data_IF_460056171957
#
_entry.id   IF_460056171957
#
_cell.length_a   1.000
_cell.length_b   1.000
_cell.length_c   1.000
_cell.angle_alpha   90.00
_cell.angle_beta   90.00
_cell.angle_gamma   90.00
#
_symmetry.space_group_name_H-M   'P 1'
#
loop_
_entity.id
_entity.type
_entity.pdbx_description
1 polymer ?
#
# COMPACT_ATOMS: atom_id res chain seq x y z
N UNK A 1 -46.17 13.04 -69.72
CA UNK A 1 -45.88 12.88 -69.14
C UNK A 1 -44.81 13.24 -68.07
N UNK A 2 -45.80 13.91 -66.97
CA UNK A 2 -44.45 14.92 -66.47
C UNK A 2 -43.78 14.02 -65.16
N UNK A 3 -42.75 14.28 -64.44
CA UNK A 3 -42.14 13.62 -63.93
C UNK A 3 -41.63 14.62 -62.35
N UNK A 4 -42.35 14.36 -61.66
CA UNK A 4 -42.76 15.34 -60.48
C UNK A 4 -41.25 14.78 -59.64
N UNK A 5 -40.62 16.27 -59.26
CA UNK A 5 -39.16 16.11 -58.79
C UNK A 5 -39.37 17.00 -57.21
N UNK A 6 -39.97 15.88 -56.61
CA UNK A 6 -39.86 16.39 -54.76
C UNK A 6 -38.61 16.84 -54.62
N UNK A 7 -38.70 17.99 -54.29
CA UNK A 7 -37.36 18.98 -53.32
C UNK A 7 -37.54 18.21 -52.29
N UNK A 8 -36.68 17.33 -51.43
CA UNK A 8 -36.11 17.16 -50.19
C UNK A 8 -36.21 18.31 -49.24
N UNK A 9 -36.63 18.88 -48.95
CA UNK A 9 -36.01 20.48 -47.89
C UNK A 9 -35.43 19.35 -46.56
N UNK A 10 -34.04 19.21 -46.59
CA UNK A 10 -33.16 18.85 -45.57
C UNK A 10 -33.51 19.89 -44.13
N UNK A 11 -34.74 19.49 -43.90
CA UNK A 11 -34.79 20.74 -42.42
C UNK A 11 -33.41 20.41 -41.54
N UNK A 12 -32.80 21.80 -41.18
CA UNK A 12 -31.69 21.85 -40.42
C UNK A 12 -32.09 21.63 -38.89
N UNK A 13 -31.75 20.74 -38.53
CA UNK A 13 -31.78 20.35 -36.56
C UNK A 13 -31.31 21.70 -36.06
N UNK A 14 -31.58 23.04 -35.68
CA UNK A 14 -30.78 24.02 -35.00
C UNK A 14 -30.60 23.38 -33.64
N UNK A 15 -29.61 22.88 -33.08
CA UNK A 15 -29.64 22.05 -31.81
C UNK A 15 -29.37 23.60 -30.71
N UNK A 16 -29.96 23.40 -29.78
CA UNK A 16 -30.61 24.42 -28.84
C UNK A 16 -29.03 24.86 -28.23
N UNK A 17 -28.68 26.36 -28.16
CA UNK A 17 -27.47 26.83 -27.71
C UNK A 17 -27.30 25.86 -25.75
N UNK A 18 -26.07 25.02 -26.00
CA UNK A 18 -26.03 24.34 -24.52
C UNK A 18 -25.63 25.76 -23.68
N UNK A 19 -26.75 25.64 -22.52
CA UNK A 19 -26.80 26.84 -21.56
C UNK A 19 -25.34 26.54 -21.00
N UNK A 20 -24.11 27.28 -20.98
CA UNK A 20 -23.08 27.19 -20.16
C UNK A 20 -23.75 27.18 -18.60
N UNK A 21 -23.76 26.37 -17.73
CA UNK A 21 -24.10 26.66 -16.28
C UNK A 21 -23.05 27.01 -15.93
N UNK A 22 -22.80 28.40 -15.14
CA UNK A 22 -21.84 29.24 -14.67
C UNK A 22 -21.30 28.18 -13.56
N UNK A 23 -20.10 27.51 -13.94
CA UNK A 23 -19.10 27.23 -12.55
C UNK A 23 -19.28 28.05 -11.47
N UNK A 24 -20.59 27.40 -10.41
CA UNK A 24 -20.33 28.41 -9.09
C UNK A 24 -19.31 27.63 -8.47
N UNK A 25 -18.04 28.35 -8.53
CA UNK A 25 -16.75 27.81 -7.47
C UNK A 25 -17.33 27.92 -6.03
N UNK A 26 -17.35 26.78 -5.44
CA UNK A 26 -18.12 26.93 -4.11
C UNK A 26 -16.65 28.12 -3.17
N UNK A 27 -17.33 28.98 -2.24
CA UNK A 27 -16.22 29.84 -1.53
C UNK A 27 -15.34 29.14 -0.80
N UNK A 28 -13.99 29.33 -0.73
CA UNK A 28 -12.77 28.97 0.03
C UNK A 28 -13.20 28.43 1.61
N UNK A 29 -14.00 29.52 2.13
CA UNK A 29 -14.42 29.49 3.24
C UNK A 29 -15.30 28.23 3.70
N UNK A 30 -15.83 27.20 2.58
CA UNK A 30 -16.59 26.42 3.09
C UNK A 30 -16.05 25.22 3.45
N UNK A 31 -14.63 25.14 3.15
CA UNK A 31 -13.51 24.10 3.71
C UNK A 31 -13.00 24.56 4.84
N UNK A 32 -13.51 25.59 5.84
CA UNK A 32 -12.37 26.13 6.92
C UNK A 32 -13.16 25.42 8.14
N UNK A 33 -14.45 24.71 8.22
CA UNK A 33 -14.82 23.73 9.05
C UNK A 33 -13.97 22.51 8.92
N UNK A 34 -14.15 22.29 7.95
CA UNK A 34 -13.36 20.49 7.63
C UNK A 34 -11.95 21.19 8.21
N UNK A 35 -11.44 21.97 7.49
CA UNK A 35 -9.84 22.39 8.07
C UNK A 35 -9.64 22.64 9.87
N UNK A 36 -10.71 23.40 10.46
CA UNK A 36 -10.70 23.42 11.50
C UNK A 36 -10.65 22.10 12.51
N UNK A 37 -11.57 21.16 12.14
CA UNK A 37 -11.26 19.70 12.77
C UNK A 37 -10.10 19.15 12.94
N UNK A 38 -10.25 19.31 10.93
CA UNK A 38 -8.39 18.08 11.09
C UNK A 38 -7.24 19.28 11.96
N UNK A 39 -7.29 20.42 11.88
CA UNK A 39 -6.28 21.02 12.73
C UNK A 39 -6.54 20.42 14.01
N UNK A 40 -7.44 20.63 14.65
CA UNK A 40 -7.92 20.62 16.27
C UNK A 40 -7.53 18.90 16.43
N UNK A 41 -8.06 18.29 15.90
CA UNK A 41 -8.13 16.44 16.10
C UNK A 41 -6.80 16.22 15.56
N UNK A 42 -6.03 16.36 14.66
CA UNK A 42 -4.69 16.13 14.08
C UNK A 42 -3.29 16.83 13.89
N UNK A 43 -3.62 18.15 13.20
CA UNK A 43 -2.13 18.84 13.16
C UNK A 43 -1.75 19.02 15.25
N UNK A 44 -2.72 20.05 15.59
CA UNK A 44 -2.49 19.66 17.41
C UNK A 44 -1.46 18.76 17.70
N UNK A 45 -1.99 17.11 18.18
CA UNK A 45 -1.81 16.16 18.91
C UNK A 45 -0.52 15.91 18.27
N UNK A 46 -0.67 15.85 16.87
CA UNK A 46 0.72 15.73 16.27
C UNK A 46 1.98 16.34 16.25
N UNK A 47 1.89 18.10 16.60
CA UNK A 47 2.72 18.60 16.83
C UNK A 47 3.11 18.57 18.39
N UNK A 48 2.34 18.48 18.82
CA UNK A 48 2.64 18.08 20.37
C UNK A 48 3.34 16.79 20.54
N UNK A 49 3.55 15.88 20.08
CA UNK A 49 3.55 14.62 20.02
C UNK A 49 5.25 14.89 19.69
N UNK A 50 5.68 15.77 18.16
CA UNK A 50 6.72 16.07 17.96
C UNK A 50 7.64 16.69 18.82
N UNK A 51 6.94 17.54 19.98
CA UNK A 51 7.80 18.45 20.60
C UNK A 51 7.84 17.47 22.13
N UNK A 52 7.50 16.37 22.30
CA UNK A 52 7.43 15.48 23.23
C UNK A 52 8.80 14.51 22.32
N UNK A 53 9.02 13.97 21.32
CA UNK A 53 10.16 13.36 20.70
C UNK A 53 11.31 14.19 20.98
N UNK A 54 11.48 14.92 22.14
CA UNK A 54 12.93 15.49 22.33
C UNK A 54 12.35 16.23 23.77
N UNK A 55 11.96 15.18 24.48
CA UNK A 55 11.41 15.46 26.25
C UNK A 55 12.06 14.09 26.78
N UNK A 56 12.22 13.76 27.85
CA UNK A 56 12.29 12.51 28.26
C UNK A 56 10.75 12.22 29.51
N UNK A 57 9.77 12.83 28.55
CA UNK A 57 8.11 12.20 29.06
C UNK A 57 7.77 10.99 28.76
N UNK A 58 7.07 10.12 30.13
CA UNK A 58 7.03 8.83 30.80
C UNK A 58 5.48 8.52 29.63
N UNK A 59 4.34 9.65 29.82
CA UNK A 59 3.56 9.81 29.04
C UNK A 59 2.37 9.92 30.28
N UNK A 60 2.78 9.89 31.55
CA UNK A 60 2.29 10.08 32.96
C UNK A 60 2.65 11.31 33.70
N UNK A 61 3.48 11.84 34.13
CA UNK A 61 4.16 12.79 34.49
C UNK A 61 3.63 13.88 33.84
N UNK A 62 3.42 14.71 34.47
CA UNK A 62 3.16 16.17 33.99
C UNK A 62 4.42 17.41 34.09
N UNK A 63 5.31 16.45 35.14
CA UNK A 63 7.02 17.11 34.99
C UNK A 63 8.21 16.55 34.33
N UNK A 64 8.28 17.24 33.36
CA UNK A 64 9.16 16.43 32.19
C UNK A 64 10.45 17.42 31.81
N UNK A 65 11.55 16.97 31.39
CA UNK A 65 12.46 17.94 31.09
C UNK A 65 12.58 17.88 29.49
N UNK A 66 13.20 18.46 28.71
CA UNK A 66 13.60 18.89 27.51
C UNK A 66 15.09 18.07 27.34
N UNK A 67 15.41 17.15 26.25
CA UNK A 67 16.66 16.86 26.43
C UNK A 67 16.80 16.69 25.14
N UNK A 68 16.48 17.73 24.45
CA UNK A 68 16.80 17.76 23.00
C UNK A 68 16.60 16.61 21.82
N UNK A 69 18.15 16.03 21.21
CA UNK A 69 18.13 15.22 20.56
C UNK A 69 18.43 13.56 21.20
N UNK A 70 18.48 13.73 22.63
CA UNK A 70 18.98 12.54 23.00
C UNK A 70 18.57 11.43 22.79
N UNK A 71 17.00 11.28 22.66
CA UNK A 71 16.37 9.96 22.31
C UNK A 71 16.42 9.50 20.87
N UNK A 72 16.97 10.08 19.64
CA UNK A 72 17.30 9.99 18.87
C UNK A 72 18.99 9.91 18.59
N UNK A 73 19.56 10.19 19.36
CA UNK A 73 21.07 9.41 19.69
C UNK A 73 20.74 8.26 20.17
N UNK A 74 19.90 8.49 21.11
CA UNK A 74 20.10 6.90 21.85
C UNK A 74 19.48 6.06 21.23
N UNK A 75 18.82 6.05 20.09
CA UNK A 75 18.05 5.40 19.30
C UNK A 75 19.26 4.71 18.24
N UNK A 76 20.05 5.19 17.33
CA UNK A 76 21.27 5.50 16.97
C UNK A 76 22.33 4.17 17.58
N UNK A 77 22.17 4.02 19.04
CA UNK A 77 23.26 3.10 20.12
C UNK A 77 22.24 1.89 20.21
N UNK A 78 21.30 2.25 20.21
CA UNK A 78 20.36 0.96 20.14
C UNK A 78 20.77 -0.05 19.10
N UNK A 79 20.70 -1.33 19.55
CA UNK A 79 20.61 -2.36 18.42
C UNK A 79 19.69 -2.77 18.06
N UNK A 80 18.62 -3.33 18.97
CA UNK A 80 17.11 -3.37 18.66
C UNK A 80 16.43 -2.11 17.67
N UNK A 81 16.85 -1.05 18.23
CA UNK A 81 16.21 -0.17 17.18
C UNK A 81 16.55 -0.08 15.70
N UNK A 82 17.69 -0.23 15.88
CA UNK A 82 18.34 -0.01 14.36
C UNK A 82 18.49 -1.26 13.33
N UNK A 83 18.59 -2.55 14.48
CA UNK A 83 17.69 -3.52 13.34
C UNK A 83 16.21 -3.37 13.20
N UNK A 84 15.34 -3.30 14.12
CA UNK A 84 13.82 -2.41 13.46
C UNK A 84 13.98 -1.38 12.39
N UNK A 85 14.44 -0.76 12.35
CA UNK A 85 14.37 -0.16 11.26
C UNK A 85 14.87 -0.93 9.65
N UNK A 86 15.97 -1.77 10.05
CA UNK A 86 16.29 -2.46 9.05
C UNK A 86 15.02 -3.53 8.61
N UNK A 87 14.61 -3.86 9.42
CA UNK A 87 13.14 -4.98 9.26
C UNK A 87 12.41 -4.07 8.85
N UNK A 88 11.88 -3.12 8.83
CA UNK A 88 10.94 -2.31 8.58
C UNK A 88 11.14 -1.96 6.58
N UNK A 89 12.38 -1.63 6.37
CA UNK A 89 12.85 -1.76 5.13
C UNK A 89 12.61 -2.93 4.41
N UNK A 90 13.21 -3.92 4.85
CA UNK A 90 13.20 -5.27 3.94
C UNK A 90 12.16 -5.50 3.81
N UNK A 91 10.90 -5.49 5.13
CA UNK A 91 9.91 -6.19 4.89
C UNK A 91 8.92 -5.16 3.57
N UNK A 92 9.27 -3.90 3.96
CA UNK A 92 8.73 -3.00 3.20
C UNK A 92 8.32 -3.04 1.54
N UNK A 93 9.81 -3.34 1.34
CA UNK A 93 10.66 -3.54 -0.18
C UNK A 93 10.41 -5.40 -0.55
N UNK A 94 10.30 -6.07 0.04
CA UNK A 94 10.03 -7.62 -0.38
C UNK A 94 8.37 -7.28 -0.34
N UNK A 95 7.98 -7.21 0.91
CA UNK A 95 6.28 -6.93 0.12
C UNK A 95 5.77 -6.02 -1.07
N UNK A 96 6.17 -4.74 -1.35
CA UNK A 96 6.36 -4.12 -2.42
C UNK A 96 6.49 -5.08 -3.22
N UNK A 97 7.52 -5.41 -4.10
CA UNK A 97 8.09 -6.02 -4.88
C UNK A 97 6.92 -7.46 -5.13
N UNK A 98 7.16 -8.31 -4.49
CA UNK A 98 6.50 -9.98 -4.42
C UNK A 98 5.07 -9.60 -4.81
N UNK A 99 4.44 -8.53 -3.73
CA UNK A 99 2.58 -8.60 -3.89
C UNK A 99 2.32 -8.02 -5.54
N UNK A 100 3.25 -6.91 -5.77
CA UNK A 100 2.78 -6.22 -6.91
C UNK A 100 3.04 -7.10 -8.03
N UNK A 101 4.05 -8.24 -8.01
CA UNK A 101 4.48 -9.08 -8.98
C UNK A 101 3.42 -9.93 -9.14
N UNK A 102 3.08 -10.45 -8.30
CA UNK A 102 2.01 -11.73 -7.87
C UNK A 102 0.85 -10.48 -8.51
N UNK A 103 0.07 -9.60 -7.96
CA UNK A 103 -0.85 -8.64 -7.89
C UNK A 103 -1.24 -8.48 -10.06
N UNK A 104 0.03 -8.51 -10.40
CA UNK A 104 0.24 -8.40 -11.74
C UNK A 104 0.17 -9.26 -12.84
N UNK A 105 0.40 -10.35 -12.45
CA UNK A 105 0.70 -11.56 -12.91
C UNK A 105 -0.79 -12.30 -12.66
N UNK A 106 -1.34 -12.34 -11.58
CA UNK A 106 -2.89 -12.20 -11.34
C UNK A 106 -4.01 -11.29 -12.17
N UNK A 107 -3.85 -10.01 -12.28
CA UNK A 107 -4.28 -9.06 -12.91
C UNK A 107 -4.25 -9.74 -14.66
N UNK A 108 -3.08 -9.95 -15.28
CA UNK A 108 -3.19 -10.66 -16.76
C UNK A 108 -3.96 -12.07 -16.72
N UNK A 109 -3.89 -12.61 -15.90
CA UNK A 109 -4.66 -14.29 -16.16
C UNK A 109 -5.96 -13.80 -15.88
N UNK A 110 -6.47 -12.86 -15.20
CA UNK A 110 -8.03 -12.60 -14.93
C UNK A 110 -8.49 -11.54 -15.78
N UNK A 111 -7.59 -10.92 -16.26
CA UNK A 111 -8.14 -9.95 -17.82
C UNK A 111 -8.36 -10.95 -19.03
N UNK A 112 -7.71 -12.43 -19.27
CA UNK A 112 -8.43 -13.23 -20.27
C UNK A 112 -9.19 -13.37 -20.17
N UNK A 113 -9.77 -14.05 -21.63
CA UNK A 113 -11.36 -14.45 -21.89
C UNK A 113 -11.56 -15.85 -20.97
N UNK A 114 -11.96 -16.03 -19.76
CA UNK A 114 -11.62 -17.05 -19.00
C UNK A 114 -12.98 -17.20 -18.82
N UNK A 115 -14.10 -18.08 -18.77
CA UNK A 115 -15.37 -18.30 -18.15
C UNK A 115 -15.42 -18.17 -16.83
N UNK A 116 -14.89 -17.90 -15.86
CA UNK A 116 -14.68 -17.94 -14.84
C UNK A 116 -14.04 -16.84 -13.88
N UNK A 117 -13.45 -15.82 -14.59
CA UNK A 117 -12.75 -14.59 -14.52
C UNK A 117 -13.39 -13.64 -13.29
N UNK A 118 -14.94 -13.45 -13.37
CA UNK A 118 -15.50 -13.02 -12.31
C UNK A 118 -15.33 -13.85 -10.95
N UNK A 119 -15.68 -15.19 -10.56
CA UNK A 119 -15.65 -16.05 -9.82
C UNK A 119 -13.89 -15.47 -8.85
N UNK A 120 -13.39 -15.94 -10.11
CA UNK A 120 -11.27 -15.95 -9.69
C UNK A 120 -11.08 -14.21 -9.28
N UNK A 121 -11.58 -13.05 -9.58
CA UNK A 121 -11.76 -11.92 -8.75
C UNK A 121 -12.16 -12.17 -7.44
N UNK A 122 -13.52 -12.41 -7.18
CA UNK A 122 -13.95 -12.56 -6.26
C UNK A 122 -12.95 -13.28 -5.02
N UNK A 123 -12.84 -14.61 -5.39
CA UNK A 123 -11.65 -15.38 -4.42
C UNK A 123 -10.49 -15.17 -3.98
N UNK A 124 -9.78 -14.52 -5.26
CA UNK A 124 -8.18 -13.70 -4.92
C UNK A 124 -8.29 -12.34 -3.97
N UNK A 125 -9.44 -11.79 -4.34
CA UNK A 125 -9.77 -10.23 -3.28
C UNK A 125 -10.59 -10.66 -1.81
N UNK A 126 -10.90 -12.06 -1.80
CA UNK A 126 -11.96 -11.94 -0.49
C UNK A 126 -10.40 -12.10 0.50
N UNK A 127 -9.29 -12.42 0.50
CA UNK A 127 -8.49 -12.35 1.58
C UNK A 127 -7.87 -10.91 2.30
N UNK A 128 -8.10 -9.90 1.12
CA UNK A 128 -8.30 -8.30 1.64
C UNK A 128 -8.92 -7.78 2.12
N UNK A 129 -10.26 -8.67 2.47
CA UNK A 129 -11.51 -7.71 3.19
C UNK A 129 -11.43 -8.54 4.58
N UNK A 130 -10.98 -9.41 5.02
CA UNK A 130 -10.59 -9.58 6.27
C UNK A 130 -9.46 -8.64 6.81
N UNK A 131 -9.80 -8.17 8.31
CA UNK A 131 -9.04 -7.56 9.22
C UNK A 131 -7.63 -8.14 9.18
N UNK A 132 -6.54 -7.04 9.13
CA UNK A 132 -5.07 -7.80 9.04
C UNK A 132 -4.80 -8.34 10.75
N UNK A 133 -5.72 -8.22 11.62
CA UNK A 133 -4.71 -8.64 12.65
C UNK A 133 -5.97 -9.98 13.10
N UNK A 134 -6.80 -10.29 12.43
CA UNK A 134 -7.66 -11.72 12.13
C UNK A 134 -7.25 -12.34 11.49
N UNK A 135 -6.23 -12.15 10.09
CA UNK A 135 -5.68 -12.55 8.98
C UNK A 135 -4.34 -13.40 9.57
N UNK A 136 -3.84 -12.34 10.70
CA UNK A 136 -2.92 -13.17 11.01
C UNK A 136 -2.62 -13.90 12.79
N UNK A 137 -3.95 -14.05 13.23
CA UNK A 137 -4.19 -15.17 14.51
C UNK A 137 -4.62 -15.99 13.39
N UNK A 138 -5.18 -15.85 12.57
CA UNK A 138 -5.51 -17.52 11.31
C UNK A 138 -4.23 -17.88 11.17
N UNK A 139 -3.59 -17.05 10.50
CA UNK A 139 -1.83 -17.62 10.15
C UNK A 139 -1.30 -18.28 11.16
N UNK A 140 -1.12 -17.74 12.16
CA UNK A 140 -0.33 -18.21 13.33
C UNK A 140 -0.85 -19.28 13.98
N UNK A 141 -2.36 -19.61 13.75
CA UNK A 141 -2.76 -20.64 13.98
C UNK A 141 -2.72 -21.72 13.07
N UNK A 142 -2.29 -21.63 11.91
CA UNK A 142 -2.21 -22.46 10.54
C UNK A 142 -0.14 -23.04 10.81
N UNK A 143 0.38 -21.75 10.97
CA UNK A 143 1.71 -22.35 10.89
C UNK A 143 2.50 -22.41 11.81
N UNK A 144 1.51 -22.73 13.13
CA UNK A 144 2.10 -23.15 14.97
C UNK A 144 2.52 -24.70 14.47
N UNK A 145 3.03 -25.20 15.32
CA UNK A 145 4.18 -26.41 15.39
C UNK A 145 2.94 -27.64 14.98
N UNK A 146 1.74 -27.32 15.54
CA UNK A 146 0.60 -28.85 15.36
C UNK A 146 -0.45 -27.84 14.40
N UNK A 147 0.04 -26.95 13.46
CA UNK A 147 -1.34 -26.67 12.68
C UNK A 147 -1.27 -27.11 11.02
N UNK A 148 -2.33 -26.49 10.85
CA UNK A 148 -2.76 -27.20 9.56
C UNK A 148 -1.43 -27.29 8.34
N UNK A 149 -0.56 -26.59 8.01
CA UNK A 149 0.52 -26.27 7.78
C UNK A 149 1.31 -27.78 7.87
N UNK A 150 2.01 -27.57 8.97
CA UNK A 150 2.52 -28.81 9.34
C UNK A 150 2.28 -29.71 9.19
N UNK A 151 0.99 -30.54 9.50
CA UNK A 151 0.05 -31.59 9.43
C UNK A 151 0.47 -31.70 7.50
N UNK A 152 -0.36 -31.08 6.82
CA UNK A 152 0.25 -31.55 5.25
C UNK A 152 1.47 -31.37 4.89
N UNK A 153 3.00 -30.63 5.48
CA UNK A 153 4.19 -31.27 5.25
C UNK A 153 4.71 -32.30 5.83
N UNK A 154 4.03 -33.42 6.75
CA UNK A 154 4.81 -34.16 7.41
C UNK A 154 5.82 -33.66 8.09
N UNK A 155 7.09 -35.17 7.42
CA UNK A 155 8.68 -34.40 7.49
C UNK A 155 9.23 -33.31 7.64
N UNK A 156 8.67 -32.68 6.48
CA UNK A 156 8.99 -31.62 6.08
C UNK A 156 8.30 -29.97 7.15
N UNK A 157 7.87 -30.70 7.93
CA UNK A 157 7.20 -29.37 8.88
C UNK A 157 8.38 -28.53 9.40
N UNK A 158 8.10 -27.63 10.16
CA UNK A 158 9.38 -26.73 10.89
C UNK A 158 8.34 -25.78 11.49
N UNK A 159 9.08 -25.13 12.84
CA UNK A 159 8.66 -23.74 13.28
C UNK A 159 8.98 -22.69 12.50
N UNK A 160 7.97 -22.45 11.55
CA UNK A 160 7.97 -21.59 11.05
C UNK A 160 7.71 -19.82 11.59
N UNK A 161 7.29 -19.52 12.69
CA UNK A 161 7.34 -18.86 13.56
C UNK A 161 8.43 -18.15 14.83
N UNK A 162 8.96 -19.53 15.05
CA UNK A 162 9.92 -19.75 16.61
C UNK A 162 11.15 -19.23 15.78
N UNK A 163 11.56 -20.15 14.39
CA UNK A 163 12.82 -19.58 13.56
C UNK A 163 13.17 -18.05 13.41
N UNK A 164 14.17 -17.60 13.76
CA UNK A 164 14.34 -16.28 13.22
C UNK A 164 14.13 -16.18 12.06
N UNK A 165 15.23 -16.72 11.09
CA UNK A 165 15.72 -16.67 9.74
C UNK A 165 14.41 -16.68 8.89
N UNK A 166 13.73 -17.36 9.47
CA UNK A 166 12.30 -17.84 8.77
C UNK A 166 10.71 -17.05 9.53
N UNK A 167 10.39 -16.37 10.42
CA UNK A 167 9.73 -15.80 10.89
C UNK A 167 9.42 -14.18 10.29
N UNK A 168 10.35 -13.70 9.94
CA UNK A 168 10.08 -12.33 9.41
C UNK A 168 9.69 -12.62 7.64
N UNK A 169 10.15 -13.80 7.04
CA UNK A 169 9.61 -14.08 5.73
C UNK A 169 7.76 -14.79 5.12
N UNK A 170 7.68 -15.29 6.94
CA UNK A 170 6.56 -16.05 6.91
C UNK A 170 5.56 -14.47 7.46
N UNK A 171 6.26 -13.45 7.51
CA UNK A 171 4.87 -12.21 7.68
C UNK A 171 5.25 -11.81 6.27
N UNK A 172 5.90 -11.82 5.53
CA UNK A 172 5.98 -11.22 4.20
C UNK A 172 4.91 -12.05 3.24
N UNK A 173 4.67 -13.57 3.35
CA UNK A 173 3.69 -14.24 2.85
C UNK A 173 2.75 -14.46 3.34
N UNK A 174 2.40 -14.09 4.38
CA UNK A 174 0.77 -14.00 5.18
C UNK A 174 0.18 -12.59 4.48
N UNK A 175 0.87 -11.30 4.27
CA UNK A 175 0.80 -10.12 4.11
C UNK A 175 0.62 -10.08 2.37
N UNK A 176 1.75 -10.80 1.52
CA UNK A 176 1.52 -10.79 0.42
C UNK A 176 0.42 -11.79 -0.31
N UNK A 177 0.17 -12.79 0.79
CA UNK A 177 -0.95 -13.31 0.50
C UNK A 177 -2.85 -12.71 0.67
N UNK A 178 -2.48 -11.52 1.91
CA UNK A 178 -3.32 -11.25 1.88
C UNK A 178 -4.19 -10.04 0.92
N UNK A 179 -3.16 -9.43 0.42
CA UNK A 179 -3.49 -7.98 -0.30
C UNK A 179 -3.01 -8.27 -1.85
N UNK A 180 -2.17 -9.50 -2.20
CA UNK A 180 -1.55 -9.52 -4.03
C UNK A 180 -3.43 -9.57 -4.36
N UNK A 181 -4.64 -9.87 -4.36
CA UNK A 181 -5.47 -9.92 -4.95
C UNK A 181 -6.41 -8.34 -4.71
N UNK A 182 -5.82 -7.62 -4.00
CA UNK A 182 -6.13 -5.92 -4.17
C UNK A 182 -4.88 -5.50 -5.15
N UNK A 183 -3.80 -5.89 -5.21
CA UNK A 183 -3.21 -5.13 -6.16
C UNK A 183 -3.77 -5.78 -7.59
N UNK A 184 -4.14 -6.89 -7.27
CA UNK A 184 -4.54 -7.65 -9.08
C UNK A 184 -5.61 -6.66 -9.15
N UNK A 185 -6.75 -6.21 -8.76
CA UNK A 185 -7.88 -5.25 -8.68
C UNK A 185 -7.05 -4.26 -9.20
N UNK A 186 -6.44 -3.14 -8.43
CA UNK A 186 -5.63 -2.14 -9.10
C UNK A 186 -5.45 -2.03 -10.91
N UNK A 187 -4.41 -3.00 -10.94
CA UNK A 187 -4.02 -3.64 -12.05
C UNK A 187 -5.20 -4.04 -13.11
N UNK A 188 -5.73 -4.74 -12.59
CA UNK A 188 -7.03 -5.02 -13.75
C UNK A 188 -7.70 -3.69 -14.35
N UNK A 189 -7.79 -2.80 -13.55
CA UNK A 189 -8.43 -1.98 -13.82
C UNK A 189 -8.01 -0.87 -15.17
N UNK A 190 -6.23 -1.04 -14.52
CA UNK A 190 -5.41 -0.35 -15.57
C UNK A 190 -5.35 -1.38 -16.81
N UNK A 191 -5.65 -2.22 -16.85
CA UNK A 191 -5.17 -3.09 -18.47
C UNK A 191 -6.74 -3.17 -19.06
N UNK A 192 -7.68 -2.45 -17.95
CA UNK A 192 -9.12 -2.81 -18.66
C UNK A 192 -9.10 -0.97 -19.75
N UNK A 193 -8.43 -0.45 -18.71
CA UNK A 193 -8.85 1.21 -19.20
C UNK A 193 -7.65 1.00 -20.86
N UNK A 194 -7.06 0.29 -21.36
CA UNK A 194 -6.52 0.36 -22.49
C UNK A 194 -7.08 0.06 -23.34
N UNK A 195 -7.20 0.99 -24.76
CA UNK A 195 -8.58 0.71 -25.58
C UNK A 195 -7.85 -0.39 -26.35
N UNK A 196 -8.79 -1.37 -26.81
CA UNK A 196 -8.93 -2.83 -27.77
C UNK A 196 -7.95 -2.41 -29.02
N UNK A 197 -8.16 -1.26 -29.70
CA UNK A 197 -7.64 -0.71 -30.84
C UNK A 197 -5.93 -0.52 -31.03
N UNK A 198 -5.46 -0.62 -29.50
CA UNK A 198 -4.11 -0.53 -29.27
C UNK A 198 -3.44 -2.38 -29.48
N UNK A 199 -4.17 -3.00 -28.71
CA UNK A 199 -4.00 -4.59 -28.89
C UNK A 199 -4.51 -5.00 -30.73
N UNK A 200 -5.46 -4.52 -30.94
CA UNK A 200 -5.32 -4.74 -32.23
C UNK A 200 -4.19 -4.48 -33.22
N UNK A 201 -4.24 -3.04 -33.05
CA UNK A 201 -2.87 -2.95 -34.26
C UNK A 201 -1.70 -3.42 -33.84
N UNK A 202 -0.89 -3.78 -32.27
CA UNK A 202 -0.50 -4.73 -32.34
C UNK A 202 -0.03 -5.82 -32.57
N UNK A 203 -1.24 -6.64 -32.94
CA UNK A 203 -1.44 -7.51 -33.47
C UNK A 203 -1.30 -8.04 -35.08
N UNK A 204 -1.70 -6.63 -35.28
CA UNK A 204 -1.31 -6.31 -36.91
C UNK A 204 0.04 -6.07 -37.13
N UNK A 205 0.50 -5.54 -36.54
CA UNK A 205 2.25 -5.61 -36.53
C UNK A 205 2.81 -7.04 -36.19
N UNK A 206 1.85 -7.53 -35.48
CA UNK A 206 2.64 -9.14 -35.50
C UNK A 206 3.86 -9.46 -33.94
N UNK A 207 3.85 -8.05 -33.18
CA UNK A 207 4.12 -8.24 -31.75
C UNK A 207 3.86 -9.31 -31.30
N UNK A 208 4.73 -10.36 -30.87
CA UNK A 208 5.00 -11.17 -29.80
C UNK A 208 4.63 -11.04 -27.96
N UNK A 209 3.95 -11.34 -27.58
CA UNK A 209 3.34 -11.06 -26.28
C UNK A 209 4.13 -10.92 -25.21
N UNK A 210 5.29 -10.81 -25.33
CA UNK A 210 6.00 -10.44 -24.42
C UNK A 210 6.52 -8.92 -25.03
N UNK A 211 6.98 -8.72 -26.16
CA UNK A 211 7.02 -7.30 -26.70
C UNK A 211 6.33 -6.54 -26.36
N UNK A 212 5.07 -6.89 -26.59
CA UNK A 212 4.09 -5.98 -26.46
C UNK A 212 3.38 -5.78 -25.02
N UNK A 213 3.60 -6.59 -24.47
CA UNK A 213 4.15 -6.32 -23.00
C UNK A 213 5.16 -4.98 -22.52
N UNK A 214 5.91 -5.08 -22.43
CA UNK A 214 6.65 -4.52 -22.18
C UNK A 214 7.05 -3.38 -22.99
N UNK A 215 6.73 -3.10 -24.54
CA UNK A 215 6.48 -2.05 -25.11
C UNK A 215 5.45 -0.98 -25.20
N UNK A 216 4.31 -1.66 -24.83
CA UNK A 216 3.10 -1.24 -25.21
C UNK A 216 2.48 -0.97 -23.75
N UNK A 217 2.12 -2.31 -23.27
CA UNK A 217 1.11 -2.31 -22.27
C UNK A 217 1.53 -1.94 -20.60
N UNK A 218 2.69 -1.85 -20.53
CA UNK A 218 3.77 -1.64 -19.29
C UNK A 218 3.77 -0.47 -19.34
N UNK A 219 3.76 0.61 -20.58
CA UNK A 219 3.79 2.35 -20.48
C UNK A 219 2.62 2.44 -20.06
N UNK A 220 1.68 2.24 -21.07
CA UNK A 220 0.26 2.52 -20.46
C UNK A 220 -0.53 2.25 -19.13
N UNK A 221 0.03 1.08 -18.52
CA UNK A 221 -0.04 0.75 -17.47
C UNK A 221 0.69 1.68 -15.82
N UNK A 222 1.75 2.33 -16.08
CA UNK A 222 2.44 3.10 -15.61
C UNK A 222 1.56 3.73 -14.34
N UNK A 223 0.27 4.64 -14.36
CA UNK A 223 -0.44 4.99 -13.51
C UNK A 223 -0.77 3.95 -12.27
N UNK A 224 -1.12 2.48 -12.58
CA UNK A 224 -1.66 1.89 -12.05
C UNK A 224 -0.40 1.25 -11.21
N UNK A 225 0.91 0.85 -11.83
CA UNK A 225 2.17 0.40 -11.51
C UNK A 225 1.94 1.59 -10.14
N UNK A 226 2.33 3.22 -10.65
CA UNK A 226 2.33 4.24 -9.77
C UNK A 226 1.76 4.10 -8.17
N UNK A 227 0.64 3.55 -8.35
CA UNK A 227 -0.75 3.90 -7.51
C UNK A 227 -0.49 2.57 -5.91
N UNK A 228 -0.35 1.37 -7.16
CA UNK A 228 -0.05 -0.01 -6.24
C UNK A 228 1.11 -0.03 -5.52
N UNK A 229 2.55 0.58 -5.78
CA UNK A 229 3.53 0.48 -5.54
C UNK A 229 3.77 1.44 -4.54
N UNK A 230 2.81 2.83 -4.49
CA UNK A 230 2.49 3.63 -3.61
C UNK A 230 2.12 3.19 -1.98
N UNK A 231 1.03 2.49 -2.50
CA UNK A 231 0.08 1.84 -1.34
C UNK A 231 1.12 0.79 -0.73
N UNK A 232 1.81 0.26 -1.61
CA UNK A 232 2.31 -1.18 -0.92
C UNK A 232 3.78 -0.96 -0.22
N UNK A 233 4.18 0.16 -0.50
CA UNK A 233 5.48 0.20 0.10
C UNK A 233 4.96 1.47 1.88
N UNK A 234 4.24 2.28 1.26
CA UNK A 234 3.70 3.07 2.97
C UNK A 234 3.23 1.90 3.75
N UNK A 235 2.18 1.27 3.05
CA UNK A 235 1.71 0.00 4.16
C UNK A 235 2.48 -1.35 4.67
N UNK A 236 3.63 -1.15 3.86
CA UNK A 236 4.83 -2.35 4.32
C UNK A 236 5.58 -1.51 5.38
N UNK A 237 5.53 -0.33 5.29
CA UNK A 237 6.65 0.58 6.32
C UNK A 237 6.19 0.74 7.15
N UNK A 238 4.22 0.92 8.09
CA UNK A 238 3.39 1.23 8.62
C UNK A 238 3.29 -0.10 9.25
N UNK A 239 3.34 -1.18 8.93
CA UNK A 239 2.95 -2.49 9.23
C UNK A 239 3.02 -2.75 10.47
N UNK A 240 2.29 -2.83 11.29
CA UNK A 240 2.20 -3.67 12.57
C UNK A 240 1.68 -4.68 12.95
N UNK A 241 0.18 -4.82 12.63
CA UNK A 241 -1.07 -5.89 12.97
C UNK A 241 -0.87 -6.82 12.91
N UNK A 242 0.36 -7.41 11.57
CA UNK A 242 0.40 -8.69 11.15
C UNK A 242 1.78 -8.81 11.81
N UNK A 243 2.75 -8.26 12.16
CA UNK A 243 3.76 -8.32 13.11
C UNK A 243 3.50 -8.75 14.08
N UNK A 244 2.84 -7.78 14.92
CA UNK A 244 2.38 -7.97 16.89
C UNK A 244 1.73 -9.37 16.61
N UNK A 245 0.35 -9.38 16.08
CA UNK A 245 -0.42 -10.89 16.20
C UNK A 245 0.03 -12.18 15.71
N UNK A 246 1.28 -11.72 14.83
CA UNK A 246 1.93 -12.96 14.38
C UNK A 246 3.15 -13.61 15.39
N UNK A 247 3.89 -12.85 15.77
CA UNK A 247 5.38 -13.20 16.07
C UNK A 247 5.52 -12.37 17.41
N UNK A 248 4.83 -10.96 17.26
CA UNK A 248 5.02 -10.36 18.73
C UNK A 248 6.65 -9.69 18.41
N UNK A 249 6.89 -9.38 17.34
CA UNK A 249 8.55 -9.09 17.18
C UNK A 249 9.81 -10.18 17.47
N UNK A 250 9.00 -11.38 17.65
CA UNK A 250 9.72 -12.16 18.14
C UNK A 250 10.07 -13.59 16.80
N UNK A 251 10.74 -14.41 17.55
CA UNK A 251 11.85 -14.65 18.22
C UNK A 251 13.29 -13.94 18.42
N UNK A 252 13.51 -13.16 19.63
CA UNK A 252 14.80 -12.50 19.88
C UNK A 252 14.41 -11.15 19.07
N UNK A 253 13.38 -10.39 18.91
CA UNK A 253 13.62 -9.44 18.22
C UNK A 253 13.77 -9.58 16.93
N UNK A 254 13.83 -10.88 15.70
CA UNK A 254 14.25 -10.74 15.18
C UNK A 254 12.96 -10.35 13.89
N UNK A 255 11.74 -10.11 14.23
CA UNK A 255 10.73 -9.70 13.20
C UNK A 255 10.31 -8.51 13.87
N UNK A 256 10.79 -7.46 15.18
CA UNK A 256 10.77 -6.01 15.26
C UNK A 256 10.63 -5.48 14.12
N UNK A 257 9.67 -4.60 14.27
CA UNK A 257 9.73 -3.04 13.45
C UNK A 257 9.44 -2.03 14.04
N UNK A 258 9.87 -0.42 13.71
CA UNK A 258 9.74 0.21 14.36
C UNK A 258 8.07 1.01 14.58
N UNK A 259 7.02 0.37 14.11
CA UNK A 259 5.82 0.10 14.35
C UNK A 259 5.16 -0.81 15.91
N UNK A 260 6.07 -2.21 15.81
CA UNK A 260 6.38 -2.41 17.01
C UNK A 260 7.03 -2.40 18.23
N UNK A 261 7.91 -1.69 18.06
CA UNK A 261 8.73 -0.87 18.79
C UNK A 261 8.09 0.25 19.79
N UNK A 262 7.56 0.95 18.27
CA UNK A 262 6.98 2.13 19.13
C UNK A 262 5.70 1.97 20.57
N UNK A 263 5.19 0.94 19.76
CA UNK A 263 4.29 0.29 20.84
C UNK A 263 4.74 -0.40 21.93
N UNK A 264 5.74 -1.03 22.09
CA UNK A 264 6.93 -1.65 23.03
C UNK A 264 7.06 -1.03 24.48
N UNK A 265 7.96 0.00 23.87
CA UNK A 265 8.48 1.42 24.69
C UNK A 265 7.44 2.18 25.06
N UNK A 266 6.06 2.39 24.36
CA UNK A 266 4.97 3.27 24.75
C UNK A 266 4.30 2.47 25.79
N UNK A 267 3.81 1.20 25.93
CA UNK A 267 2.63 0.58 26.63
C UNK A 267 3.32 -0.33 27.25
N UNK A 268 4.91 -0.69 27.28
CA UNK A 268 5.04 -1.79 28.00
C UNK A 268 6.50 -1.61 28.85
N UNK A 269 7.40 -0.72 28.35
CA UNK A 269 8.61 0.40 29.02
C UNK A 269 7.72 1.36 29.73
N UNK A 270 7.26 2.48 29.11
CA UNK A 270 6.58 3.53 29.63
C UNK A 270 7.35 4.64 28.96
N UNK A 271 8.12 4.53 27.79
CA UNK A 271 8.93 5.32 27.56
C UNK A 271 8.54 6.16 26.51
N UNK A 272 7.31 6.75 26.51
CA UNK A 272 6.64 7.47 25.39
C UNK A 272 7.81 8.69 24.49
N UNK A 273 8.58 10.08 25.31
CA UNK A 273 9.50 10.10 24.84
C UNK A 273 10.47 9.56 24.00
N UNK A 274 10.85 8.25 23.95
CA UNK A 274 11.61 7.57 22.64
C UNK A 274 10.72 6.84 22.03
N UNK A 275 9.88 6.27 22.44
CA UNK A 275 8.70 5.73 21.42
C UNK A 275 7.87 6.93 20.55
N UNK A 276 7.57 8.26 20.99
CA UNK A 276 7.55 9.29 19.76
C UNK A 276 8.61 9.74 19.29
N UNK A 277 10.11 9.61 19.56
CA UNK A 277 10.67 9.51 18.42
C UNK A 277 10.92 8.62 17.14
N UNK A 278 10.73 7.29 17.97
CA UNK A 278 11.02 6.21 16.81
C UNK A 278 9.99 6.73 16.00
N UNK A 279 8.88 7.02 16.14
CA UNK A 279 7.38 7.76 15.38
C UNK A 279 7.30 8.74 14.39
N UNK A 280 8.35 9.37 14.79
CA UNK A 280 9.11 11.39 13.82
C UNK A 280 9.86 10.44 13.06
N UNK A 281 10.88 9.47 13.42
CA UNK A 281 11.74 8.99 12.51
C UNK A 281 10.56 7.67 11.51
N UNK A 282 10.35 6.87 12.15
CA UNK A 282 9.08 6.37 10.93
C UNK A 282 8.22 7.26 10.02
N UNK A 283 8.05 8.39 10.83
CA UNK A 283 6.99 9.47 9.58
C UNK A 283 8.32 9.69 8.20
N UNK A 284 9.45 10.44 8.81
CA UNK A 284 10.44 11.14 8.12
C UNK A 284 10.52 9.81 6.90
N UNK A 285 10.58 8.14 7.30
CA UNK A 285 11.31 7.42 6.45
C UNK A 285 9.93 7.27 5.49
N UNK A 286 8.76 7.32 5.61
CA UNK A 286 7.68 7.10 5.13
C UNK A 286 7.50 8.22 3.82
N UNK A 287 7.83 9.13 4.41
CA UNK A 287 7.96 10.92 3.82
C UNK A 287 8.99 10.89 2.86
N UNK A 288 9.96 10.30 3.35
CA UNK A 288 11.11 10.45 1.79
C UNK A 288 11.01 8.98 1.15
N UNK A 289 10.19 7.80 1.39
CA UNK A 289 10.26 6.94 0.37
C UNK A 289 8.98 7.33 -0.33
N UNK A 290 8.06 7.80 -0.17
CA UNK A 290 6.72 8.32 -1.08
C UNK A 290 7.30 9.06 -1.78
N UNK A 291 8.43 10.51 -1.15
CA UNK A 291 8.90 11.11 -2.14
C UNK A 291 9.60 11.05 -3.31
N UNK A 292 10.35 9.76 -2.97
CA UNK A 292 11.54 9.42 -3.81
C UNK A 292 10.70 8.46 -4.64
N UNK A 293 9.88 7.63 -4.58
CA UNK A 293 8.84 7.05 -5.29
C UNK A 293 8.29 7.77 -6.22
N UNK A 294 7.55 8.75 -5.86
CA UNK A 294 6.38 9.91 -6.57
C UNK A 294 7.13 10.14 -7.81
N UNK A 295 8.56 11.00 -7.24
CA UNK A 295 9.33 11.39 -7.91
C UNK A 295 10.01 10.65 -9.31
N UNK A 296 10.20 9.54 -8.86
CA UNK A 296 11.03 8.67 -10.01
C UNK A 296 9.96 8.18 -10.80
N UNK A 297 8.82 7.98 -10.39
CA UNK A 297 7.21 7.32 -11.44
C UNK A 297 6.88 8.48 -12.00
N UNK A 298 6.54 9.63 -11.94
CA UNK A 298 5.88 10.73 -12.68
C UNK A 298 6.60 10.81 -13.49
N UNK A 299 8.52 11.03 -13.56
CA UNK A 299 9.23 10.97 -14.84
C UNK A 299 9.17 9.63 -15.79
N UNK A 300 8.75 8.41 -15.68
CA UNK A 300 8.53 7.90 -16.06
C UNK A 300 6.76 7.66 -16.89
N UNK A 301 5.61 8.32 -16.15
CA UNK A 301 4.53 8.46 -16.88
C UNK A 301 4.65 9.75 -17.94
N UNK A 302 5.43 10.92 -17.47
CA UNK A 302 5.73 12.09 -18.63
C UNK A 302 6.50 11.71 -19.31
N UNK A 303 7.46 11.01 -19.43
CA UNK A 303 7.97 10.31 -20.94
C UNK A 303 7.25 9.03 -21.78
N UNK A 304 5.86 8.79 -21.19
CA UNK A 304 5.04 8.07 -21.86
C UNK A 304 3.64 8.47 -22.21
N UNK A 305 3.36 9.99 -22.12
CA UNK A 305 2.11 10.64 -22.71
C UNK A 305 2.66 11.68 -23.73
#
# INVERSE_FOLDING_TARGET
MSLDLQSRTTERVVRPPRSRRPRVTPPWWFTLPALLLFAFVVLIPSGRGVYYAFTDWDGLDPDFAFIGLRNFTDMLGDEDAVQAIWHTVLIAVAITVIQNGIGLLLALGVNSMIKTRNLLRVLLFAPAVVTPIVTAYLWRNLLGPDGAVNAVLGPWGRDWLGDPGLALWMIVVVVVWQFAGYSMVIFLAGLQSIPREIYEAAAIDGTGALRRFWSIVRPLLAPAITINLMLSIIGGIKLFDQVYALTGGGPGHATDTISTLIYKDAFTLGEFGYSIALAVVLTIIVAIASAAQYTFLSRNEKAAS
#
